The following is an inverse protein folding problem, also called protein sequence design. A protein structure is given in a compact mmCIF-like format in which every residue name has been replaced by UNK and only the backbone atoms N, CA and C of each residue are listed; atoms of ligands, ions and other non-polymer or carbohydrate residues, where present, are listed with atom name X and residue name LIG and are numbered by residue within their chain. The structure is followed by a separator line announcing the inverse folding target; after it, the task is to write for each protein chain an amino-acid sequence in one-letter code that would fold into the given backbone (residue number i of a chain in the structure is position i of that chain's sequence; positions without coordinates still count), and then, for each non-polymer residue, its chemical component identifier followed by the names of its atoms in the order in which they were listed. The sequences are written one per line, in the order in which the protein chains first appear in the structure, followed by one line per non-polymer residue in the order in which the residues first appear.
data_IF_182567220334
#
_entry.id   IF_182567220334
#
_cell.length_a   1.000
_cell.length_b   1.000
_cell.length_c   1.000
_cell.angle_alpha   90.00
_cell.angle_beta   90.00
_cell.angle_gamma   90.00
#
_symmetry.space_group_name_H-M   'P 1'
#
loop_
_entity.id
_entity.type
_entity.pdbx_description
1 polymer ?
#
# COMPACT_ATOMS: atom_id res chain seq x y z
N UNK A 1 -12.12 75.33 -28.56
CA UNK A 1 -12.79 74.32 -30.01
C UNK A 1 -12.07 73.12 -29.84
N UNK A 2 -12.96 72.13 -29.29
CA UNK A 2 -13.13 71.19 -30.49
C UNK A 2 -12.38 70.93 -31.74
N UNK A 3 -12.36 69.26 -32.18
CA UNK A 3 -12.75 68.14 -31.76
C UNK A 3 -11.46 67.24 -32.39
N UNK A 4 -11.13 65.73 -32.31
CA UNK A 4 -12.12 64.56 -31.28
C UNK A 4 -11.27 63.57 -30.74
N UNK A 5 -11.44 63.01 -29.94
CA UNK A 5 -10.85 61.95 -29.66
C UNK A 5 -10.89 60.53 -30.28
N UNK A 6 -9.79 59.64 -30.76
CA UNK A 6 -10.53 58.21 -31.53
C UNK A 6 -10.15 57.12 -30.67
N UNK A 7 -10.87 56.68 -30.56
CA UNK A 7 -10.49 55.27 -29.90
C UNK A 7 -10.58 54.18 -30.24
N UNK A 8 -8.99 52.71 -30.20
CA UNK A 8 -9.10 52.05 -31.27
C UNK A 8 -9.20 50.83 -30.33
N UNK A 9 -10.36 50.18 -30.34
CA UNK A 9 -10.48 48.85 -29.60
C UNK A 9 -9.41 47.62 -30.17
N UNK A 10 -8.61 46.78 -29.39
CA UNK A 10 -8.30 45.50 -30.15
C UNK A 10 -9.59 44.55 -30.36
N UNK A 11 -10.18 44.19 -31.56
CA UNK A 11 -10.53 42.95 -31.78
C UNK A 11 -9.81 41.67 -31.07
N UNK A 12 -10.72 41.18 -29.87
CA UNK A 12 -10.40 39.52 -29.94
C UNK A 12 -10.23 38.52 -31.23
N UNK A 13 -9.43 38.14 -31.25
CA UNK A 13 -9.54 36.61 -32.54
C UNK A 13 -9.94 35.40 -31.74
N UNK A 14 -11.17 34.86 -31.70
CA UNK A 14 -11.48 33.52 -31.29
C UNK A 14 -10.71 32.63 -31.19
N UNK A 15 -10.03 32.02 -29.75
CA UNK A 15 -8.87 30.36 -29.86
C UNK A 15 -9.93 29.02 -30.40
N UNK A 16 -10.09 28.57 -31.40
CA UNK A 16 -10.36 27.16 -31.94
C UNK A 16 -10.53 25.81 -30.62
N UNK A 17 -11.91 25.43 -30.43
CA UNK A 17 -12.23 24.81 -29.40
C UNK A 17 -11.81 23.73 -30.11
N UNK A 18 -10.52 22.83 -29.72
CA UNK A 18 -10.40 21.54 -30.42
C UNK A 18 -10.97 19.93 -29.29
N UNK A 19 -12.39 19.56 -29.63
CA UNK A 19 -12.57 18.40 -29.14
C UNK A 19 -11.67 17.22 -28.98
N UNK A 20 -11.72 17.19 -27.65
CA UNK A 20 -11.09 15.65 -27.35
C UNK A 20 -11.75 14.70 -27.21
N UNK A 21 -11.55 13.37 -28.42
CA UNK A 21 -12.45 12.35 -28.14
C UNK A 21 -12.49 11.61 -26.68
N UNK A 22 -13.16 11.51 -26.44
CA UNK A 22 -14.05 10.86 -24.83
C UNK A 22 -13.92 9.54 -25.01
N UNK A 23 -12.74 8.77 -24.90
CA UNK A 23 -12.76 7.16 -25.10
C UNK A 23 -13.62 6.32 -23.73
N UNK A 24 -14.33 6.55 -24.40
CA UNK A 24 -15.93 6.02 -23.03
C UNK A 24 -15.41 4.10 -23.37
N UNK A 25 -15.47 3.88 -21.91
CA UNK A 25 -15.14 2.22 -21.91
C UNK A 25 -16.58 1.61 -21.81
N UNK A 26 -16.73 0.89 -22.98
CA UNK A 26 -17.74 0.51 -22.77
C UNK A 26 -17.78 -1.31 -22.24
N UNK A 27 -18.46 -1.31 -20.99
CA UNK A 27 -18.63 -3.09 -20.80
C UNK A 27 -19.30 -3.59 -21.46
N UNK A 28 -18.77 -4.51 -21.45
CA UNK A 28 -19.78 -5.74 -22.02
C UNK A 28 -20.80 -6.50 -21.48
N UNK A 29 -22.02 -6.58 -22.10
CA UNK A 29 -23.25 -7.04 -21.31
C UNK A 29 -22.83 -8.37 -20.89
N UNK A 30 -23.52 -8.56 -19.57
CA UNK A 30 -23.69 -9.63 -18.35
C UNK A 30 -23.90 -11.19 -19.60
N UNK A 31 -23.72 -12.09 -18.71
CA UNK A 31 -23.59 -13.37 -19.55
C UNK A 31 -25.00 -13.84 -18.75
N UNK A 32 -26.29 -14.50 -19.18
CA UNK A 32 -27.59 -14.69 -18.65
C UNK A 32 -26.93 -15.60 -17.44
N UNK A 33 -28.22 -15.35 -16.41
CA UNK A 33 -28.58 -16.19 -15.00
C UNK A 33 -28.45 -17.74 -15.08
N UNK A 34 -27.92 -18.09 -15.18
CA UNK A 34 -27.98 -19.97 -14.41
C UNK A 34 -28.91 -20.46 -13.44
N UNK A 35 -29.77 -20.84 -13.63
CA UNK A 35 -31.05 -21.41 -12.93
C UNK A 35 -30.53 -22.33 -12.07
N UNK A 36 -30.11 -21.97 -10.70
CA UNK A 36 -29.48 -22.95 -9.36
C UNK A 36 -31.07 -23.54 -9.37
N UNK A 37 -30.80 -24.92 -9.74
CA UNK A 37 -31.62 -26.18 -9.24
C UNK A 37 -31.44 -25.97 -7.37
N UNK A 38 -32.72 -26.05 -7.05
CA UNK A 38 -33.42 -26.24 -5.39
C UNK A 38 -32.31 -27.45 -4.60
N UNK A 39 -31.80 -27.25 -3.39
CA UNK A 39 -31.40 -27.68 -2.58
C UNK A 39 -32.05 -29.03 -2.07
N UNK A 40 -31.56 -29.90 -1.73
CA UNK A 40 -32.54 -31.35 -1.28
C UNK A 40 -32.78 -31.06 0.42
N UNK A 41 -34.09 -31.13 0.70
CA UNK A 41 -33.73 -30.48 2.09
C UNK A 41 -33.95 -31.92 2.99
N UNK A 42 -32.67 -32.30 3.61
CA UNK A 42 -32.72 -33.53 4.59
C UNK A 42 -33.77 -32.53 5.54
N UNK A 43 -33.89 -33.47 6.97
CA UNK A 43 -34.55 -33.08 7.80
C UNK A 43 -34.19 -33.06 9.34
N UNK A 44 -34.14 -31.39 9.85
CA UNK A 44 -33.58 -31.29 11.29
C UNK A 44 -34.63 -32.28 12.36
N UNK A 45 -33.30 -32.82 13.34
CA UNK A 45 -34.31 -33.67 14.17
C UNK A 45 -34.74 -32.63 15.33
N UNK A 46 -36.05 -33.02 15.99
CA UNK A 46 -36.66 -32.60 17.03
C UNK A 46 -35.74 -32.69 18.29
N UNK A 47 -35.81 -31.35 19.18
CA UNK A 47 -35.26 -30.75 20.89
C UNK A 47 -35.59 -32.54 21.64
N UNK A 48 -36.81 -33.03 21.10
CA UNK A 48 -36.65 -34.16 22.18
C UNK A 48 -35.91 -35.85 21.65
N UNK A 49 -34.92 -35.66 21.22
CA UNK A 49 -34.34 -36.90 20.16
C UNK A 49 -32.93 -37.00 21.04
N UNK A 50 -32.76 -35.86 21.70
CA UNK A 50 -31.79 -35.54 22.61
C UNK A 50 -31.30 -36.28 24.00
N UNK A 51 -32.56 -36.79 24.44
CA UNK A 51 -32.76 -36.94 25.87
C UNK A 51 -32.16 -38.45 25.88
N UNK A 52 -31.68 -39.51 25.45
CA UNK A 52 -31.43 -40.59 25.37
C UNK A 52 -30.26 -41.10 25.97
N UNK A 53 -29.34 -40.30 25.54
CA UNK A 53 -27.90 -40.71 25.29
C UNK A 53 -26.55 -39.75 26.71
N UNK A 54 -27.36 -40.16 27.58
CA UNK A 54 -25.98 -40.17 29.45
C UNK A 54 -26.44 -40.68 30.35
N UNK A 55 -26.07 -42.11 29.97
CA UNK A 55 -26.06 -43.14 30.65
C UNK A 55 -25.19 -44.22 30.20
N UNK A 56 -24.00 -44.10 29.89
CA UNK A 56 -22.98 -44.81 29.46
C UNK A 56 -21.09 -43.92 29.20
N UNK A 57 -20.44 -44.01 30.46
CA UNK A 57 -18.94 -43.17 30.11
C UNK A 57 -18.18 -43.61 28.79
N UNK A 58 -18.06 -41.86 28.05
CA UNK A 58 -16.97 -41.60 27.21
C UNK A 58 -16.77 -40.40 27.07
N UNK A 59 -15.54 -39.97 27.26
CA UNK A 59 -15.07 -38.41 26.63
C UNK A 59 -15.88 -37.49 26.24
N UNK A 60 -16.23 -36.48 26.74
CA UNK A 60 -16.15 -34.96 26.38
C UNK A 60 -15.70 -34.54 25.43
N UNK A 61 -15.79 -35.22 24.09
CA UNK A 61 -14.69 -33.96 22.86
C UNK A 61 -15.56 -32.91 22.70
N UNK A 62 -15.20 -31.49 23.22
CA UNK A 62 -15.45 -30.20 22.78
C UNK A 62 -15.39 -30.42 21.55
N UNK A 63 -17.01 -30.68 20.60
CA UNK A 63 -17.15 -30.29 19.55
C UNK A 63 -17.08 -28.15 19.64
N UNK A 64 -15.41 -28.31 19.22
CA UNK A 64 -15.41 -26.82 18.41
C UNK A 64 -15.51 -26.50 17.54
N UNK A 65 -16.44 -25.88 16.39
CA UNK A 65 -16.90 -25.70 15.40
C UNK A 65 -15.92 -24.93 15.23
N UNK A 66 -14.79 -25.73 14.34
CA UNK A 66 -14.04 -24.94 13.36
C UNK A 66 -14.42 -24.10 12.66
N UNK A 67 -14.44 -22.63 12.27
CA UNK A 67 -14.53 -21.84 11.33
C UNK A 67 -13.85 -22.36 10.06
N UNK A 68 -13.55 -22.92 9.31
CA UNK A 68 -13.46 -23.57 8.14
C UNK A 68 -11.93 -22.58 8.01
N UNK A 69 -11.02 -22.20 8.56
CA UNK A 69 -9.58 -22.25 8.22
C UNK A 69 -9.27 -22.64 6.77
N UNK A 70 -9.87 -22.26 5.39
CA UNK A 70 -9.58 -22.24 4.02
C UNK A 70 -8.04 -22.37 3.99
N UNK A 71 -7.33 -23.36 4.50
CA UNK A 71 -6.66 -24.16 4.24
C UNK A 71 -5.69 -23.95 2.68
N UNK A 72 -4.33 -23.69 2.13
CA UNK A 72 -4.05 -24.05 0.91
C UNK A 72 -4.60 -25.07 0.04
N UNK A 73 -4.05 -26.39 1.10
CA UNK A 73 -4.27 -27.41 0.55
C UNK A 73 -5.84 -28.06 0.54
N UNK A 74 -7.13 -27.40 0.79
CA UNK A 74 -8.22 -27.73 1.48
C UNK A 74 -9.17 -26.86 0.54
N UNK A 75 -8.73 -25.46 0.00
CA UNK A 75 -9.94 -24.40 -0.74
C UNK A 75 -10.08 -25.04 -1.96
N UNK A 76 -11.22 -25.84 -2.28
CA UNK A 76 -11.53 -26.21 -3.66
C UNK A 76 -11.76 -24.95 -5.04
N UNK A 77 -11.40 -23.67 -4.61
CA UNK A 77 -11.56 -23.04 -5.77
C UNK A 77 -9.73 -22.26 -5.58
N UNK A 78 -9.25 -22.83 -4.83
CA UNK A 78 -7.61 -22.62 -4.65
C UNK A 78 -7.14 -21.85 -6.10
N UNK A 79 -6.32 -20.75 -6.35
CA UNK A 79 -5.53 -20.52 -7.41
C UNK A 79 -4.54 -21.16 -8.25
N UNK A 80 -4.49 -21.45 -9.27
CA UNK A 80 -3.67 -22.47 -10.04
C UNK A 80 -2.22 -22.09 -9.63
N UNK A 81 -1.21 -22.72 -9.62
CA UNK A 81 0.69 -22.63 -9.85
C UNK A 81 0.59 -21.42 -10.69
N UNK A 82 1.05 -20.50 -11.43
CA UNK A 82 1.90 -19.49 -12.12
C UNK A 82 1.67 -20.41 -13.37
N UNK A 83 0.92 -19.99 -14.52
CA UNK A 83 0.59 -20.35 -16.11
C UNK A 83 1.90 -18.71 -17.21
N UNK A 84 2.54 -19.08 -17.23
CA UNK A 84 2.90 -17.66 -18.21
C UNK A 84 2.19 -17.84 -19.29
N UNK A 85 1.65 -19.08 -20.08
CA UNK A 85 1.11 -18.76 -21.37
C UNK A 85 -0.28 -17.92 -21.03
N UNK A 86 -0.63 -17.71 -19.66
CA UNK A 86 -1.81 -17.10 -19.25
C UNK A 86 -1.95 -15.73 -18.93
N UNK A 87 -0.45 -15.68 -17.92
CA UNK A 87 -0.52 -14.72 -17.22
C UNK A 87 0.09 -13.65 -18.15
N UNK A 88 0.21 -12.80 -18.90
CA UNK A 88 0.73 -11.85 -19.61
C UNK A 88 0.24 -10.73 -19.71
N UNK A 89 1.36 -9.74 -19.75
CA UNK A 89 1.80 -8.04 -19.30
C UNK A 89 0.83 -7.59 -20.55
N UNK A 90 0.24 -6.33 -20.18
CA UNK A 90 0.08 -5.87 -18.80
C UNK A 90 -0.72 -5.83 -17.63
N UNK A 91 -1.77 -7.09 -17.96
CA UNK A 91 -2.76 -7.07 -17.19
C UNK A 91 -2.08 -8.39 -15.75
N UNK A 92 -1.43 -9.29 -16.00
CA UNK A 92 -0.64 -9.95 -14.82
C UNK A 92 1.19 -10.18 -15.00
N UNK A 93 1.08 -10.78 -13.70
CA UNK A 93 2.75 -10.94 -13.94
C UNK A 93 2.84 -12.39 -12.63
N UNK A 94 3.60 -13.40 -13.17
CA UNK A 94 3.68 -13.82 -12.25
C UNK A 94 5.05 -15.13 -12.56
N UNK A 95 5.53 -15.46 -12.12
CA UNK A 95 6.60 -16.71 -12.41
C UNK A 95 6.76 -17.60 -11.02
N UNK A 96 7.12 -18.92 -11.54
CA UNK A 96 6.91 -20.11 -10.50
C UNK A 96 7.57 -20.25 -9.34
N UNK A 97 8.49 -19.16 -9.31
CA UNK A 97 9.25 -18.90 -7.65
C UNK A 97 9.10 -17.19 -7.43
N UNK A 98 8.78 -16.34 -8.16
CA UNK A 98 8.79 -14.77 -8.35
C UNK A 98 9.74 -14.78 -8.80
N UNK A 99 10.90 -15.01 -8.99
CA UNK A 99 12.13 -14.37 -9.00
C UNK A 99 12.17 -13.77 -10.50
N UNK A 100 11.74 -14.48 -11.25
CA UNK A 100 12.17 -14.32 -12.93
C UNK A 100 12.06 -12.11 -12.78
N UNK A 101 12.79 -11.78 -14.04
CA UNK A 101 12.45 -10.43 -14.54
C UNK A 101 11.54 -10.54 -15.43
N UNK A 102 10.57 -8.86 -15.11
CA UNK A 102 9.82 -8.81 -16.12
C UNK A 102 10.21 -8.60 -17.53
N UNK A 103 9.56 -9.31 -18.39
CA UNK A 103 10.14 -9.19 -19.66
C UNK A 103 11.11 -9.93 -20.28
N UNK A 104 11.80 -10.87 -19.61
CA UNK A 104 12.81 -11.26 -19.63
C UNK A 104 14.01 -10.67 -19.65
N UNK A 105 14.25 -9.25 -19.08
CA UNK A 105 15.42 -8.48 -19.29
C UNK A 105 16.44 -9.03 -18.91
N UNK A 106 17.51 -9.23 -18.92
CA UNK A 106 18.97 -9.05 -18.29
C UNK A 106 19.34 -8.06 -17.28
N UNK A 107 19.49 -8.68 -16.15
CA UNK A 107 19.14 -8.00 -14.98
C UNK A 107 20.56 -7.02 -15.29
N UNK A 108 21.46 -6.62 -15.65
CA UNK A 108 22.66 -5.80 -16.14
C UNK A 108 21.61 -4.55 -16.70
N UNK A 109 20.53 -4.73 -17.23
CA UNK A 109 19.96 -3.76 -18.29
C UNK A 109 18.45 -3.30 -17.51
N UNK A 110 18.24 -3.70 -15.86
CA UNK A 110 17.32 -3.83 -15.71
C UNK A 110 17.44 -2.63 -14.91
N UNK A 111 16.85 -1.20 -14.63
CA UNK A 111 17.02 -0.37 -13.31
C UNK A 111 16.66 -0.82 -11.70
N UNK A 112 17.63 -0.35 -10.99
CA UNK A 112 17.22 -1.02 -9.92
C UNK A 112 16.07 0.08 -9.02
N UNK A 113 15.36 -0.55 -8.78
CA UNK A 113 14.45 -0.44 -8.28
C UNK A 113 14.49 -0.09 -6.56
N UNK A 114 14.33 1.31 -6.15
CA UNK A 114 14.18 1.19 -4.67
C UNK A 114 12.88 2.44 -3.93
N UNK A 115 12.38 1.20 -3.32
CA UNK A 115 10.50 1.69 -2.67
C UNK A 115 10.75 2.25 -1.14
N UNK A 116 10.79 3.46 -1.10
CA UNK A 116 10.67 3.95 0.48
C UNK A 116 9.53 4.28 0.55
N UNK A 117 9.36 3.98 1.92
CA UNK A 117 7.82 4.18 2.30
C UNK A 117 7.85 4.47 3.65
N UNK A 118 7.09 5.29 3.87
CA UNK A 118 6.26 5.50 5.54
C UNK A 118 5.20 5.18 6.09
N UNK A 119 4.94 4.29 7.23
CA UNK A 119 3.60 3.97 7.35
C UNK A 119 3.24 5.20 8.61
N UNK A 120 1.90 4.89 8.56
CA UNK A 120 1.02 5.79 9.76
C UNK A 120 1.11 7.16 9.48
N UNK A 121 0.10 7.95 10.30
CA UNK A 121 -0.02 9.16 10.07
C UNK A 121 0.66 10.42 9.94
N UNK A 122 0.30 11.18 9.10
CA UNK A 122 1.32 12.62 8.32
C UNK A 122 0.50 13.48 9.52
N UNK A 123 1.65 14.17 10.29
CA UNK A 123 1.09 15.23 11.11
C UNK A 123 2.92 16.09 11.06
N UNK A 124 2.69 16.73 12.46
CA UNK A 124 3.65 17.58 12.51
C UNK A 124 4.86 16.96 13.54
N UNK A 125 4.71 16.01 13.70
CA UNK A 125 5.66 14.60 14.05
C UNK A 125 6.84 14.33 12.85
N UNK A 126 6.07 14.51 11.68
CA UNK A 126 6.86 13.96 10.71
C UNK A 126 7.27 14.87 9.41
N UNK A 127 6.33 16.00 9.15
CA UNK A 127 6.58 16.75 8.17
C UNK A 127 8.08 17.15 8.02
N UNK A 128 8.40 17.56 9.25
CA UNK A 128 9.93 18.49 8.74
C UNK A 128 11.42 17.11 8.51
N UNK A 129 10.55 15.91 8.81
CA UNK A 129 11.48 15.28 8.42
C UNK A 129 11.44 14.95 6.61
N UNK A 130 10.25 14.63 6.50
CA UNK A 130 9.86 14.28 5.16
C UNK A 130 10.52 15.72 3.94
N UNK A 131 10.76 16.62 5.11
CA UNK A 131 10.97 18.27 4.23
C UNK A 131 12.76 17.99 3.54
N UNK A 132 12.88 17.44 4.56
CA UNK A 132 15.30 17.56 4.96
C UNK A 132 15.38 16.12 3.98
N UNK A 133 14.03 14.85 4.15
CA UNK A 133 14.71 13.50 3.02
C UNK A 133 14.47 14.18 1.91
N UNK A 134 12.97 14.66 1.35
CA UNK A 134 12.72 15.22 0.02
C UNK A 134 12.72 16.67 0.07
N UNK A 135 13.71 16.99 -0.32
CA UNK A 135 14.40 18.08 -0.17
C UNK A 135 14.03 19.42 -1.71
N UNK A 136 13.68 18.30 -2.85
CA UNK A 136 14.37 18.93 -3.99
C UNK A 136 15.38 18.89 -4.54
N UNK A 137 16.32 18.15 -4.18
CA UNK A 137 17.59 17.89 -4.34
C UNK A 137 17.85 16.68 -5.03
N UNK A 138 17.79 15.79 -4.46
CA UNK A 138 18.21 14.14 -4.76
C UNK A 138 17.26 14.24 -6.01
N UNK A 139 17.97 13.97 -7.17
CA UNK A 139 17.63 13.28 -8.20
C UNK A 139 17.67 11.92 -8.56
N UNK A 140 16.80 11.16 -9.37
CA UNK A 140 16.82 10.11 -9.49
C UNK A 140 17.46 10.17 -11.09
N UNK A 141 18.26 9.55 -11.95
CA UNK A 141 19.42 9.54 -13.38
C UNK A 141 18.28 10.25 -14.45
N UNK A 142 17.09 10.30 -14.23
CA UNK A 142 15.92 10.85 -15.26
C UNK A 142 15.98 12.26 -14.99
N UNK A 143 16.78 12.88 -13.75
CA UNK A 143 16.82 14.28 -13.37
C UNK A 143 15.32 14.79 -12.43
N UNK A 144 14.67 13.90 -12.82
CA UNK A 144 13.42 14.35 -10.91
C UNK A 144 13.43 14.23 -9.97
N UNK A 145 12.80 14.79 -9.05
CA UNK A 145 13.53 14.06 -7.73
C UNK A 145 12.94 12.73 -7.32
N UNK A 146 13.43 12.22 -6.37
CA UNK A 146 13.60 11.04 -5.69
C UNK A 146 12.16 11.12 -4.90
N UNK A 147 11.30 9.67 -5.12
CA UNK A 147 9.87 9.53 -5.06
C UNK A 147 9.80 8.52 -3.93
N UNK A 148 8.72 8.44 -2.93
CA UNK A 148 8.49 7.53 -2.14
C UNK A 148 6.87 6.86 -1.87
N UNK A 149 6.06 6.59 -1.33
CA UNK A 149 5.09 6.06 -0.86
C UNK A 149 4.83 6.18 0.54
N UNK A 150 3.66 6.81 1.12
CA UNK A 150 2.97 6.84 2.27
C UNK A 150 1.70 6.10 2.27
N UNK A 151 1.59 5.20 3.62
CA UNK A 151 1.04 3.95 3.71
C UNK A 151 -0.06 5.26 5.16
N UNK A 152 -1.34 5.54 4.61
CA UNK A 152 -1.49 6.74 5.65
C UNK A 152 -2.75 6.45 5.94
N UNK A 153 -2.24 6.58 7.58
CA UNK A 153 -3.72 6.23 8.61
C UNK A 153 -4.62 7.40 9.07
N UNK A 154 -5.75 7.40 9.33
CA UNK A 154 -6.31 8.66 9.51
C UNK A 154 -6.38 9.38 11.38
N UNK A 155 -5.98 8.79 12.00
CA UNK A 155 -5.81 9.20 13.51
C UNK A 155 -4.83 10.23 13.69
N UNK A 156 -4.93 10.86 13.72
CA UNK A 156 -4.06 12.35 13.72
C UNK A 156 -3.55 12.81 12.96
N UNK A 157 -4.21 12.41 10.99
CA UNK A 157 -3.05 12.70 10.07
C UNK A 157 -3.96 14.32 9.99
N UNK A 158 -3.06 15.10 9.55
CA UNK A 158 -2.68 16.43 8.33
C UNK A 158 -2.83 16.40 7.28
N UNK A 159 -4.44 16.08 6.63
CA UNK A 159 -4.57 16.34 5.28
C UNK A 159 -3.95 17.25 4.56
N UNK A 160 -3.95 18.69 4.85
CA UNK A 160 -3.40 19.46 4.19
C UNK A 160 -1.63 18.98 3.65
N UNK A 161 -1.11 18.68 4.78
CA UNK A 161 0.20 18.16 4.58
C UNK A 161 0.19 16.66 3.57
N UNK A 162 -1.09 15.67 3.81
CA UNK A 162 -1.12 14.73 2.70
C UNK A 162 -1.48 15.38 1.48
N UNK A 163 -2.26 16.39 1.18
CA UNK A 163 -1.94 17.25 -0.10
C UNK A 163 -0.72 17.91 -0.49
N UNK A 164 0.31 18.41 0.17
CA UNK A 164 1.43 19.15 -0.17
C UNK A 164 2.18 17.79 -0.57
N UNK A 165 2.30 16.25 0.32
CA UNK A 165 2.86 15.36 -0.03
C UNK A 165 2.87 14.91 -1.11
N UNK A 166 1.10 14.74 -2.02
CA UNK A 166 0.84 14.04 -3.04
C UNK A 166 1.22 14.92 -3.94
N UNK A 167 1.38 16.64 -3.97
CA UNK A 167 1.43 17.59 -4.85
C UNK A 167 2.71 17.65 -5.32
N UNK A 168 3.66 17.47 -4.49
CA UNK A 168 5.33 16.86 -4.44
C UNK A 168 5.69 16.08 -5.45
N UNK A 169 4.56 14.75 -6.07
CA UNK A 169 4.61 13.69 -6.82
C UNK A 169 5.26 12.05 -5.68
N UNK A 170 4.80 12.42 -4.00
CA UNK A 170 5.05 11.39 -3.38
C UNK A 170 3.62 10.69 -3.59
N UNK A 171 3.81 8.70 -3.35
CA UNK A 171 2.35 8.55 -3.74
C UNK A 171 1.79 8.54 -2.44
N UNK A 172 0.11 8.37 -2.71
CA UNK A 172 -0.20 7.99 -1.23
C UNK A 172 -1.13 7.11 -1.14
N UNK A 173 -1.45 6.09 -0.49
CA UNK A 173 -1.85 4.58 0.07
C UNK A 173 -2.46 4.75 0.84
N UNK A 174 -3.71 3.74 1.81
CA UNK A 174 -4.08 4.21 2.48
C UNK A 174 -3.79 2.69 3.92
N UNK A 175 -3.96 3.22 4.85
CA UNK A 175 -2.91 2.08 6.26
C UNK A 175 -4.50 2.24 7.29
N UNK A 176 -5.96 2.02 6.51
CA UNK A 176 -6.76 1.80 7.82
C UNK A 176 -7.75 3.45 8.66
N UNK A 177 -8.53 3.08 8.72
CA UNK A 177 -8.73 4.42 9.09
C UNK A 177 -8.38 4.11 11.40
N UNK A 178 -8.82 3.03 11.83
CA UNK A 178 -8.62 2.62 13.60
C UNK A 178 -6.94 2.38 14.05
N UNK A 179 -6.47 1.53 12.66
CA UNK A 179 -5.20 0.56 13.15
C UNK A 179 -5.69 -0.66 13.63
N UNK A 180 -7.38 -1.02 14.06
CA UNK A 180 -7.56 -2.04 14.91
C UNK A 180 -7.86 -1.65 16.49
N UNK A 181 -7.39 -0.72 16.84
CA UNK A 181 -7.51 -0.06 18.23
C UNK A 181 -8.82 0.05 18.78
N UNK A 182 -10.00 0.05 17.92
CA UNK A 182 -11.41 0.77 18.51
C UNK A 182 -12.51 -0.57 17.32
N UNK A 183 -12.20 -1.19 16.99
CA UNK A 183 -12.91 -2.20 16.45
C UNK A 183 -13.54 -3.07 16.98
N UNK A 184 -12.56 -3.41 18.72
CA UNK A 184 -13.06 -4.61 19.37
C UNK A 184 -13.66 -3.72 21.09
N UNK A 185 -14.26 -4.45 21.53
CA UNK A 185 -15.18 -3.35 22.23
C UNK A 185 -14.24 -2.63 23.86
N UNK A 186 -13.89 -1.93 23.65
CA UNK A 186 -13.51 -0.99 24.66
C UNK A 186 -12.62 -1.68 25.80
N UNK A 187 -11.89 -2.87 25.51
CA UNK A 187 -11.13 -3.53 26.34
C UNK A 187 -10.47 -4.82 26.11
N UNK A 188 -9.76 -4.35 24.79
CA UNK A 188 -8.48 -5.24 23.95
C UNK A 188 -7.58 -4.96 24.61
N UNK A 189 -6.60 -6.06 24.83
CA UNK A 189 -5.09 -5.93 24.15
C UNK A 189 -4.69 -6.09 23.03
N UNK A 190 -2.95 -5.70 22.51
CA UNK A 190 -2.60 -5.31 21.31
C UNK A 190 -2.74 -7.01 20.81
N UNK A 191 -2.51 -8.02 21.46
CA UNK A 191 -3.35 -9.28 20.54
C UNK A 191 -4.34 -9.32 20.12
N UNK A 192 -5.41 -8.75 20.30
CA UNK A 192 -7.06 -8.86 20.03
C UNK A 192 -7.17 -7.96 18.88
N UNK A 193 -6.35 -6.66 18.69
CA UNK A 193 -5.99 -5.61 17.69
C UNK A 193 -5.54 -6.18 16.19
N UNK A 194 -4.47 -7.37 16.29
CA UNK A 194 -4.04 -8.05 15.31
C UNK A 194 -5.17 -8.90 15.00
N UNK A 195 -5.39 -10.02 15.33
CA UNK A 195 -6.79 -10.48 15.26
C UNK A 195 -7.62 -10.46 14.83
N UNK A 196 -8.15 -8.75 14.91
CA UNK A 196 -9.26 -7.90 14.17
C UNK A 196 -9.36 -8.30 12.40
N UNK A 197 -7.91 -8.09 12.04
CA UNK A 197 -7.40 -8.09 10.61
C UNK A 197 -7.51 -9.21 10.18
N UNK A 198 -6.59 -10.16 10.60
CA UNK A 198 -6.86 -11.66 10.50
C UNK A 198 -8.11 -12.46 9.97
N UNK A 199 -9.19 -11.84 10.67
CA UNK A 199 -10.36 -12.63 10.75
C UNK A 199 -11.61 -11.68 10.35
N UNK A 200 -10.98 -10.01 9.88
CA UNK A 200 -12.33 -9.41 9.18
C UNK A 200 -13.06 -9.96 8.20
N UNK A 201 -14.59 -9.11 7.80
CA UNK A 201 -15.17 -9.68 6.90
C UNK A 201 -15.02 -8.82 5.51
N UNK A 202 -15.09 -8.71 4.53
CA UNK A 202 -14.76 -8.11 3.27
C UNK A 202 -15.72 -6.46 3.48
N UNK A 203 -16.81 -6.35 4.79
CA UNK A 203 -17.70 -4.63 4.74
C UNK A 203 -16.30 -4.13 5.80
N UNK A 204 -15.67 -5.09 6.74
CA UNK A 204 -14.63 -4.50 7.97
C UNK A 204 -13.60 -3.89 7.13
N UNK A 205 -13.36 -4.42 6.43
CA UNK A 205 -11.70 -4.12 5.67
C UNK A 205 -12.11 -2.71 4.22
N UNK A 206 -13.81 -3.07 3.34
CA UNK A 206 -13.92 -2.09 3.09
C UNK A 206 -13.87 -0.58 4.10
N UNK A 207 -14.63 -0.94 5.37
CA UNK A 207 -15.03 0.45 5.99
C UNK A 207 -13.49 0.83 6.43
N UNK A 208 -12.56 0.08 6.36
CA UNK A 208 -11.14 0.69 7.40
C UNK A 208 -10.34 1.20 5.69
N UNK A 209 -10.45 0.47 4.62
CA UNK A 209 -9.64 0.92 3.51
C UNK A 209 -10.67 1.79 2.59
N UNK A 210 -11.47 1.83 1.90
CA UNK A 210 -12.19 2.20 1.10
C UNK A 210 -12.68 3.66 2.29
N UNK A 211 -13.19 3.57 3.01
CA UNK A 211 -13.01 4.14 3.89
C UNK A 211 -12.04 5.13 4.27
N UNK A 212 -10.36 4.88 4.96
CA UNK A 212 -10.05 5.90 4.61
C UNK A 212 -9.49 6.58 3.03
N UNK A 213 -9.15 6.05 2.06
CA UNK A 213 -9.53 6.71 0.86
C UNK A 213 -10.54 7.73 0.65
N UNK A 214 -12.15 7.52 0.68
CA UNK A 214 -12.79 8.29 0.87
C UNK A 214 -12.11 9.50 1.87
N UNK A 215 -11.76 9.33 3.15
CA UNK A 215 -11.49 10.52 3.64
C UNK A 215 -10.39 11.22 3.02
N UNK A 216 -9.02 10.64 2.42
CA UNK A 216 -8.07 11.03 2.06
C UNK A 216 -8.23 11.85 0.54
N UNK A 217 -8.83 11.45 -0.18
CA UNK A 217 -9.72 12.18 -1.48
C UNK A 217 -10.52 13.60 -1.20
N UNK A 218 -11.26 13.34 0.25
CA UNK A 218 -12.07 14.07 0.04
C UNK A 218 -11.54 15.40 1.42
N UNK A 219 -10.43 15.54 2.36
CA UNK A 219 -9.75 16.47 3.29
C UNK A 219 -8.36 16.93 2.39
N UNK A 220 -7.35 16.25 1.70
CA UNK A 220 -6.70 16.23 0.98
C UNK A 220 -6.86 16.97 -0.63
N UNK A 221 -8.05 16.65 -1.20
CA UNK A 221 -8.54 17.04 -2.23
C UNK A 221 -7.80 16.33 -3.38
N UNK A 222 -7.84 15.03 -3.25
CA UNK A 222 -6.79 14.37 -4.31
C UNK A 222 -8.34 13.73 -5.24
N UNK A 223 -8.33 13.86 -6.72
CA UNK A 223 -9.17 13.70 -7.71
C UNK A 223 -8.82 13.35 -9.00
N UNK A 224 -7.68 12.98 -9.00
CA UNK A 224 -6.76 12.10 -9.84
C UNK A 224 -6.81 10.64 -9.58
N UNK A 225 -7.93 9.68 -9.10
CA UNK A 225 -8.12 8.46 -8.66
C UNK A 225 -6.30 7.39 -7.83
N UNK A 226 -5.16 8.42 -8.19
CA UNK A 226 -4.42 8.09 -7.56
C UNK A 226 -4.09 7.28 -6.24
N UNK A 227 -5.11 6.92 -5.21
CA UNK A 227 -4.87 6.14 -3.65
C UNK A 227 -5.28 4.77 -4.13
N UNK A 228 -4.46 4.36 -4.70
CA UNK A 228 -4.73 2.58 -5.43
C UNK A 228 -3.88 1.46 -4.93
N UNK A 229 -3.42 2.02 -2.93
CA UNK A 229 -2.42 1.27 -2.82
C UNK A 229 -2.80 0.54 -1.22
N UNK A 230 -2.91 -0.50 -0.86
CA UNK A 230 -3.28 -0.73 0.37
C UNK A 230 -2.16 -1.71 1.41
N UNK A 231 -2.23 -0.85 2.44
CA UNK A 231 -0.94 -1.90 3.30
C UNK A 231 -1.65 -2.27 4.74
N UNK A 232 -1.82 -3.61 4.99
CA UNK A 232 -2.43 -3.60 6.80
C UNK A 232 -2.23 -3.41 7.72
N UNK A 233 -2.70 -3.06 8.51
CA UNK A 233 -1.51 -2.27 10.38
C UNK A 233 -1.17 -3.88 10.88
N UNK A 234 -0.04 -3.80 10.90
CA UNK A 234 0.97 -4.62 11.66
C UNK A 234 1.11 -5.82 10.66
N UNK A 235 1.62 -5.21 9.55
CA UNK A 235 1.63 -6.48 8.20
C UNK A 235 0.04 -7.67 8.34
N UNK A 236 -0.88 -7.33 8.84
CA UNK A 236 -1.80 -8.55 9.04
C UNK A 236 -2.74 -8.74 7.89
N UNK A 237 -2.35 -9.78 7.13
CA UNK A 237 -3.17 -10.43 6.00
C UNK A 237 -4.03 -11.02 6.29
N UNK A 238 -5.10 -10.43 5.45
CA UNK A 238 -6.87 -10.86 5.96
C UNK A 238 -7.98 -11.95 5.05
N UNK A 239 -7.12 -12.69 4.77
CA UNK A 239 -6.93 -13.69 3.55
C UNK A 239 -7.98 -13.59 2.55
N UNK A 240 -8.60 -14.32 1.96
CA UNK A 240 -9.28 -14.03 0.43
C UNK A 240 -10.36 -12.73 1.06
N UNK A 241 -10.83 -12.53 1.71
CA UNK A 241 -11.53 -11.20 2.57
C UNK A 241 -10.84 -9.32 2.15
N UNK A 242 -9.31 -9.66 2.61
CA UNK A 242 -8.83 -8.44 2.22
C UNK A 242 -8.84 -8.32 0.24
N UNK A 243 -8.67 -8.90 -0.28
CA UNK A 243 -8.42 -9.17 -1.35
C UNK A 243 -9.51 -8.92 -2.27
N UNK A 244 -10.63 -9.69 -2.05
CA UNK A 244 -11.95 -9.35 -2.50
C UNK A 244 -12.21 -8.30 -1.97
N UNK A 245 -12.37 -7.10 -1.57
CA UNK A 245 -12.43 -6.28 -0.98
C UNK A 245 -12.12 -5.20 -2.19
N UNK A 246 -10.30 -5.54 -2.15
CA UNK A 246 -9.59 -4.82 -3.03
C UNK A 246 -10.15 -4.89 -4.51
N UNK A 247 -10.32 -5.83 -5.25
CA UNK A 247 -10.58 -5.99 -6.11
C UNK A 247 -12.50 -5.59 -6.45
N UNK A 248 -13.38 -5.32 -5.40
CA UNK A 248 -14.46 -4.98 -5.58
C UNK A 248 -14.23 -3.75 -5.12
N UNK A 249 -13.44 -2.95 -4.62
CA UNK A 249 -13.10 -1.16 -4.55
C UNK A 249 -12.19 -1.14 -5.57
N UNK A 250 -11.78 -1.65 -6.49
CA UNK A 250 -10.53 -1.09 -7.58
C UNK A 250 -9.49 -0.67 -7.05
N UNK A 251 -9.01 -1.41 -5.60
CA UNK A 251 -7.86 -0.71 -5.39
C UNK A 251 -6.62 -1.66 -6.51
N UNK A 252 -5.25 -1.16 -7.13
CA UNK A 252 -4.25 -1.34 -7.50
C UNK A 252 -3.09 -2.57 -7.55
N UNK A 253 -3.16 -2.57 -5.54
CA UNK A 253 -1.68 -2.94 -5.05
C UNK A 253 -2.36 -3.24 -3.33
N UNK A 254 -1.74 -4.32 -3.15
CA UNK A 254 -1.69 -4.63 -1.98
C UNK A 254 -0.39 -4.57 -1.98
N UNK A 255 0.35 -4.00 -0.37
CA UNK A 255 1.88 -4.68 0.03
C UNK A 255 1.87 -4.60 1.47
N UNK A 256 1.30 -5.95 2.30
CA UNK A 256 0.92 -6.43 3.08
C UNK A 256 2.00 -7.71 3.48
N UNK A 257 1.45 -8.29 2.59
CA UNK A 257 2.57 -9.85 2.22
C UNK A 257 3.87 -9.68 2.33
N UNK A 258 4.55 -10.31 3.41
CA UNK A 258 5.57 -10.58 3.52
C UNK A 258 6.51 -12.15 3.32
N UNK A 259 7.58 -11.60 2.36
CA UNK A 259 8.21 -12.52 1.95
C UNK A 259 9.46 -13.28 2.52
N UNK A 260 9.59 -14.36 3.17
CA UNK A 260 10.56 -14.87 3.74
C UNK A 260 12.01 -14.86 3.31
N UNK A 261 13.05 -14.28 4.14
CA UNK A 261 14.43 -13.82 3.60
C UNK A 261 15.07 -15.22 2.34
N UNK A 262 14.64 -14.53 1.09
CA UNK A 262 15.18 -15.07 -0.42
C UNK A 262 16.41 -14.49 -0.70
N UNK A 263 17.28 -15.04 -1.64
CA UNK A 263 18.45 -15.18 -2.36
C UNK A 263 18.06 -16.21 -4.08
N UNK A 264 17.94 -15.04 -4.93
CA UNK A 264 17.73 -13.55 -4.95
C UNK A 264 16.30 -13.43 -4.47
N UNK A 265 15.72 -12.15 -3.90
CA UNK A 265 14.46 -11.66 -3.68
C UNK A 265 13.57 -11.68 -4.96
N UNK A 266 12.18 -11.59 -4.17
CA UNK A 266 11.11 -11.66 -5.11
C UNK A 266 10.67 -10.13 -5.73
N UNK A 267 10.12 -10.58 -7.60
CA UNK A 267 9.80 -9.62 -8.13
C UNK A 267 8.54 -9.38 -7.50
N UNK A 268 7.84 -8.19 -7.29
CA UNK A 268 5.84 -7.92 -7.23
C UNK A 268 5.05 -8.87 -8.10
N UNK A 269 4.27 -9.63 -8.31
CA UNK A 269 3.05 -10.53 -8.64
C UNK A 269 1.57 -10.08 -8.10
N UNK A 270 0.80 -10.75 -9.83
CA UNK A 270 -0.48 -10.49 -9.10
C UNK A 270 -1.05 -11.62 -8.87
N UNK A 271 -2.21 -11.52 -8.08
CA UNK A 271 -2.59 -11.97 -7.50
C UNK A 271 -4.03 -13.43 -8.31
N UNK A 272 -3.74 -13.26 -9.54
CA UNK A 272 -4.70 -14.09 -10.06
C UNK A 272 -3.90 -15.89 -9.96
N UNK A 273 -3.05 -16.08 -9.81
CA UNK A 273 -1.88 -17.11 -9.73
C UNK A 273 -1.73 -17.84 -7.67
N UNK A 274 -1.31 -18.63 -7.38
CA UNK A 274 -0.79 -19.29 -6.58
C UNK A 274 0.21 -18.05 -5.92
N UNK A 275 0.35 -17.68 -4.53
CA UNK A 275 1.24 -16.59 -4.48
C UNK A 275 3.03 -17.79 -4.73
N UNK A 276 4.08 -17.03 -5.17
CA UNK A 276 5.50 -18.03 -5.58
C UNK A 276 5.97 -18.16 -4.10
N UNK A 277 5.49 -17.78 -2.91
CA UNK A 277 6.27 -18.07 -1.58
C UNK A 277 5.44 -18.45 -0.52
N UNK A 278 5.96 -19.15 0.77
CA UNK A 278 4.50 -19.95 1.63
C UNK A 278 4.35 -18.28 2.23
N UNK A 279 2.88 -18.63 2.59
CA UNK A 279 2.75 -17.48 3.81
C UNK A 279 3.49 -17.69 4.82
N UNK A 280 3.85 -16.25 5.57
CA UNK A 280 5.03 -15.91 6.58
C UNK A 280 4.88 -14.82 7.32
N UNK A 281 5.09 -15.40 8.19
CA UNK A 281 4.50 -14.38 9.54
C UNK A 281 3.82 -15.22 10.75
N UNK A 282 3.63 -14.60 11.89
CA UNK A 282 2.57 -15.27 12.91
C UNK A 282 1.61 -15.33 13.12
N UNK A 283 0.83 -16.49 12.59
CA UNK A 283 -0.75 -16.27 12.63
C UNK A 283 -0.94 -15.83 11.11
N UNK A 284 -0.43 -15.47 10.42
CA UNK A 284 -0.82 -14.62 8.94
C UNK A 284 -2.10 -15.85 8.17
N UNK A 285 -2.73 -15.01 8.11
CA UNK A 285 -3.38 -15.49 6.73
C UNK A 285 -3.81 -15.40 5.14
N UNK A 286 -2.95 -15.89 4.53
CA UNK A 286 -3.24 -15.28 3.25
C UNK A 286 -4.38 -15.87 2.52
N UNK A 287 -4.27 -15.02 1.67
CA UNK A 287 -5.23 -15.42 0.22
C UNK A 287 -4.94 -17.25 -0.34
N UNK A 288 -5.73 -17.68 -0.68
CA UNK A 288 -6.13 -18.81 -1.32
C UNK A 288 -6.03 -19.02 -2.83
N UNK A 289 -7.37 -18.13 -3.12
CA UNK A 289 -7.99 -17.99 -4.55
C UNK A 289 -7.17 -16.90 -5.45
N UNK A 290 -8.01 -16.92 -6.40
CA UNK A 290 -7.70 -16.11 -7.68
C UNK A 290 -8.16 -14.57 -7.24
N UNK A 291 -7.46 -13.17 -7.35
CA UNK A 291 -8.01 -11.63 -7.08
C UNK A 291 -7.61 -11.56 -8.00
N UNK A 292 -7.96 -9.94 -8.56
CA UNK A 292 -7.44 -9.09 -9.75
C UNK A 292 -6.83 -7.76 -9.14
N UNK A 293 -5.65 -8.03 -7.96
CA UNK A 293 -4.81 -7.20 -7.75
C UNK A 293 -3.22 -7.59 -7.46
N UNK A 294 -2.82 -6.67 -7.53
CA UNK A 294 -0.90 -6.47 -7.18
C UNK A 294 -0.59 -7.03 -5.90
N UNK A 295 0.75 -7.71 -6.18
CA UNK A 295 1.11 -7.77 -4.21
C UNK A 295 2.46 -6.88 -4.62
N UNK A 296 2.82 -5.95 -3.94
CA UNK A 296 4.10 -5.31 -3.79
C UNK A 296 4.43 -6.31 -2.80
N UNK A 297 5.12 -7.34 -2.87
CA UNK A 297 5.86 -7.98 -1.99
C UNK A 297 6.94 -7.41 -1.32
N UNK A 298 6.59 -7.60 0.64
CA UNK A 298 7.76 -7.19 1.32
C UNK A 298 8.57 -7.79 1.45
N UNK A 299 9.60 -8.16 0.63
CA UNK A 299 10.89 -9.44 0.64
C UNK A 299 11.76 -8.47 1.99
N UNK A 300 11.71 -9.60 2.89
CA UNK A 300 12.63 -9.40 4.36
C UNK A 300 14.07 -9.28 3.66
N UNK A 301 14.78 -8.19 4.73
CA UNK A 301 15.90 -7.52 4.51
C UNK A 301 16.85 -8.93 5.54
N UNK A 302 18.24 -8.90 5.18
CA UNK A 302 19.03 -9.68 5.83
C UNK A 302 19.78 -8.61 6.89
N UNK A 303 19.74 -8.85 8.19
CA UNK A 303 20.10 -8.13 9.22
C UNK A 303 21.54 -8.16 10.01
N UNK A 304 22.04 -9.66 9.39
CA UNK A 304 23.25 -10.17 9.64
C UNK A 304 24.62 -9.43 9.42
N UNK A 305 25.03 -8.99 10.57
CA UNK A 305 26.15 -7.94 10.81
C UNK A 305 27.71 -8.72 9.93
N UNK A 306 27.55 -9.59 10.14
CA UNK A 306 28.89 -10.13 8.99
C UNK A 306 27.92 -11.85 8.28
N UNK A 307 27.61 -11.25 7.17
CA UNK A 307 27.09 -12.24 6.39
C UNK A 307 27.68 -13.48 5.90
N UNK A 308 28.71 -13.36 5.80
CA UNK A 308 30.05 -14.53 5.61
C UNK A 308 29.60 -15.35 6.64
N UNK A 309 30.08 -14.51 7.95
CA UNK A 309 30.54 -15.87 9.42
C UNK A 309 29.31 -15.60 10.25
N UNK A 310 28.28 -15.07 10.38
CA UNK A 310 27.43 -14.86 10.77
C UNK A 310 25.73 -16.31 11.05
N UNK A 311 25.55 -16.84 11.83
CA UNK A 311 24.65 -18.18 12.21
C UNK A 311 23.60 -17.59 11.35
N UNK A 312 22.63 -18.37 10.90
CA UNK A 312 20.74 -18.17 10.07
C UNK A 312 20.09 -17.32 11.54
N UNK A 313 19.99 -15.87 10.74
CA UNK A 313 18.68 -15.42 11.75
C UNK A 313 17.55 -14.84 10.88
N UNK A 314 16.71 -14.95 11.13
CA UNK A 314 15.45 -14.62 10.60
C UNK A 314 15.69 -13.25 9.77
N UNK A 315 15.09 -12.48 8.88
CA UNK A 315 15.33 -11.27 8.26
C UNK A 315 13.91 -10.99 9.19
N UNK A 316 13.95 -9.43 8.35
CA UNK A 316 12.87 -8.06 9.11
C UNK A 316 12.90 -7.47 8.07
N UNK A 317 11.19 -7.45 7.65
CA UNK A 317 9.98 -6.71 6.57
C UNK A 317 10.73 -4.95 6.87
N UNK A 318 9.98 -4.36 8.37
CA UNK A 318 10.19 -3.29 8.64
C UNK A 318 11.54 -3.33 8.37
N UNK A 319 12.18 -1.78 8.38
CA UNK A 319 13.18 -1.65 8.88
C UNK A 319 13.76 -1.09 10.52
N UNK A 320 12.64 -0.34 10.92
CA UNK A 320 12.35 -0.62 12.94
C UNK A 320 12.15 -1.82 13.32
N UNK A 321 11.94 -2.76 12.62
CA UNK A 321 11.91 -4.45 13.32
C UNK A 321 13.44 -5.03 13.19
N UNK A 322 14.63 -4.48 12.48
CA UNK A 322 15.31 -4.95 12.29
C UNK A 322 16.28 -4.75 13.88
N UNK A 323 15.88 -5.78 14.88
CA UNK A 323 16.37 -5.26 16.29
C UNK A 323 17.72 -5.00 16.86
N UNK A 324 18.51 -5.59 15.70
CA UNK A 324 19.92 -5.66 16.56
C UNK A 324 20.88 -4.38 15.44
N UNK A 325 20.14 -3.38 14.81
CA UNK A 325 20.64 -2.50 14.18
C UNK A 325 20.49 -1.01 15.56
N UNK A 326 22.00 -1.38 15.87
CA UNK A 326 21.93 -0.33 17.14
C UNK A 326 22.81 1.21 17.02
N UNK A 327 23.48 1.29 15.64
CA UNK A 327 24.10 2.19 15.46
C UNK A 327 24.08 2.78 13.82
N UNK A 328 24.14 4.07 13.49
CA UNK A 328 24.38 4.36 11.88
C UNK A 328 25.26 3.97 11.25
N UNK A 329 26.28 3.43 11.62
CA UNK A 329 27.34 2.55 10.96
C UNK A 329 27.11 1.16 10.59
N UNK A 330 26.38 0.51 11.58
CA UNK A 330 25.44 -0.63 10.90
C UNK A 330 23.97 -1.06 10.64
N UNK A 331 23.87 0.69 10.79
CA UNK A 331 22.55 1.08 9.30
C UNK A 331 22.94 0.75 7.79
N UNK A 332 24.29 2.00 7.88
CA UNK A 332 24.56 2.29 6.64
C UNK A 332 25.36 0.81 6.05
N UNK A 333 25.86 -0.22 6.98
CA UNK A 333 26.18 -1.77 6.36
C UNK A 333 25.31 -2.54 6.03
N UNK A 334 24.22 -2.22 6.78
CA UNK A 334 23.02 -3.48 6.65
C UNK A 334 22.34 -2.57 4.88
N UNK A 335 22.28 -1.39 4.81
CA UNK A 335 21.69 -0.85 3.81
C UNK A 335 22.36 -1.05 2.57
N UNK A 336 23.89 -1.34 2.28
CA UNK A 336 24.71 -1.83 1.34
C UNK A 336 24.54 -3.13 1.14
N UNK A 337 24.45 -4.13 2.41
CA UNK A 337 24.39 -5.62 1.65
C UNK A 337 23.01 -5.95 1.59
N UNK A 338 21.85 -4.97 1.82
CA UNK A 338 20.54 -5.69 1.12
C UNK A 338 20.61 -4.98 0.10
N UNK A 339 21.02 -3.52 -0.61
CA UNK A 339 21.36 -3.14 -2.11
C UNK A 339 22.06 -4.22 -3.11
N UNK A 340 23.48 -4.80 -2.32
CA UNK A 340 24.02 -5.62 -3.00
C UNK A 340 22.99 -6.88 -3.82
N UNK A 341 22.77 -7.30 -2.33
CA UNK A 341 21.63 -8.80 -2.54
C UNK A 341 20.29 -8.55 -3.67
N UNK A 342 20.05 -7.36 -3.87
CA UNK A 342 19.14 -6.81 -5.19
C UNK A 342 19.88 -6.86 -6.58
N UNK A 343 20.76 -5.97 -6.11
CA UNK A 343 21.68 -5.19 -7.25
C UNK A 343 22.24 -5.96 -7.99
N UNK A 344 23.12 -7.20 -7.28
CA UNK A 344 23.86 -8.13 -8.12
C UNK A 344 23.33 -9.54 -8.19
N UNK A 345 22.28 -9.76 -8.24
CA UNK A 345 21.17 -10.71 -8.57
C UNK A 345 20.24 -10.73 -9.86
N UNK A 346 18.37 -10.19 -9.59
CA UNK A 346 17.66 -10.24 -10.14
C UNK A 346 16.84 -8.41 -10.22
N UNK A 347 17.90 -7.80 -9.57
CA UNK A 347 17.15 -6.62 -9.52
C UNK A 347 16.05 -6.37 -9.09
N UNK A 348 15.14 -6.88 -8.34
CA UNK A 348 13.60 -7.01 -7.46
C UNK A 348 13.77 -5.60 -6.73
N UNK A 349 12.75 -5.20 -6.26
CA UNK A 349 12.73 -3.94 -6.14
C UNK A 349 12.83 -3.64 -5.11
N UNK A 350 13.73 -2.89 -4.23
CA UNK A 350 14.26 -2.67 -2.25
C UNK A 350 13.52 -1.86 -2.42
N UNK A 351 12.51 -2.56 -0.89
CA UNK A 351 11.76 -2.18 0.07
C UNK A 351 12.45 -1.60 1.09
N UNK A 352 12.44 -0.36 1.38
CA UNK A 352 13.04 0.05 2.51
C UNK A 352 11.40 0.73 3.33
N UNK A 353 11.31 -0.42 3.97
CA UNK A 353 9.66 0.50 4.88
C UNK A 353 9.94 0.98 6.47
N UNK A 354 9.32 2.10 6.58
CA UNK A 354 9.94 2.73 7.70
C UNK A 354 8.43 3.03 8.62
N UNK A 355 8.75 3.30 10.24
CA UNK A 355 8.09 4.35 10.53
C UNK A 355 9.02 5.65 10.59
N UNK A 356 8.15 6.40 11.02
CA UNK A 356 8.90 7.92 10.55
C UNK A 356 9.53 8.56 11.93
N UNK A 357 8.62 7.91 13.26
CA UNK A 357 9.84 8.22 14.17
C UNK A 357 10.73 7.30 14.60
N UNK A 358 11.04 6.15 13.94
CA UNK A 358 12.55 5.33 14.17
C UNK A 358 13.09 6.21 13.66
N UNK A 359 13.53 6.96 12.28
CA UNK A 359 14.48 8.10 11.58
C UNK A 359 14.59 8.99 12.51
N UNK A 360 13.49 9.93 12.93
CA UNK A 360 13.66 10.98 13.87
C UNK A 360 14.06 11.09 15.31
N UNK A 361 13.48 9.65 15.68
CA UNK A 361 14.08 10.12 17.53
C UNK A 361 15.48 9.17 17.21
N UNK A 362 16.47 8.68 16.32
CA UNK A 362 17.48 8.38 16.26
C UNK A 362 18.21 9.37 15.38
N UNK A 363 19.11 10.49 15.52
CA UNK A 363 19.63 11.31 14.29
C UNK A 363 20.71 10.59 13.64
N UNK A 364 21.51 9.41 14.65
CA UNK A 364 22.61 8.73 13.40
C UNK A 364 22.06 7.71 12.93
N UNK A 365 21.12 7.53 12.62
CA UNK A 365 19.91 6.98 11.60
C UNK A 365 19.70 7.18 10.52
N UNK A 366 19.00 8.74 10.66
CA UNK A 366 18.88 9.71 9.57
C UNK A 366 19.82 10.05 9.09
N UNK A 367 21.09 10.44 9.62
CA UNK A 367 22.32 11.23 8.97
C UNK A 367 23.09 9.64 8.39
N UNK A 368 22.85 8.63 8.35
CA UNK A 368 23.36 7.11 7.83
C UNK A 368 22.67 7.30 6.66
N UNK A 369 21.66 7.67 6.86
CA UNK A 369 20.56 7.10 5.35
C UNK A 369 20.16 7.88 4.45
N UNK A 370 20.07 9.03 4.98
CA UNK A 370 20.55 10.02 4.05
C UNK A 370 22.26 10.40 3.01
N UNK A 371 22.79 9.84 3.82
CA UNK A 371 24.52 9.84 3.66
C UNK A 371 24.31 8.61 2.56
N UNK A 372 23.78 8.17 2.57
CA UNK A 372 23.92 6.27 1.94
C UNK A 372 22.82 6.50 0.87
N UNK A 373 21.50 7.36 0.74
CA UNK A 373 21.00 8.14 -0.50
C UNK A 373 21.62 8.62 -1.43
N UNK A 374 22.63 9.69 -0.77
CA UNK A 374 23.09 11.08 -1.45
C UNK A 374 24.53 10.07 -2.21
N UNK A 375 25.43 9.49 -1.55
CA UNK A 375 26.12 8.67 -2.17
C UNK A 375 25.60 7.24 -3.58
N UNK A 376 24.77 6.84 -3.39
CA UNK A 376 23.92 5.66 -4.15
C UNK A 376 23.45 6.61 -5.17
N UNK A 377 22.93 7.59 -5.31
CA UNK A 377 22.39 8.88 -6.18
C UNK A 377 23.68 9.09 -6.65
N UNK A 378 25.03 9.34 -6.23
CA UNK A 378 26.29 10.08 -6.99
C UNK A 378 27.27 8.94 -8.07
N UNK A 379 26.78 7.49 -7.45
CA UNK A 379 27.58 6.29 -7.64
C UNK A 379 27.18 5.78 -9.28
N UNK A 380 25.50 5.68 -8.86
CA UNK A 380 24.94 4.55 -9.34
C UNK A 380 24.00 5.32 -10.76
N UNK A 381 24.16 5.56 -12.13
CA UNK A 381 23.14 6.12 -13.37
C UNK A 381 22.10 4.95 -13.17
N UNK A 382 21.53 4.08 -12.47
CA UNK A 382 21.01 3.24 -13.17
C UNK A 382 20.01 2.39 -11.59
N UNK A 383 19.93 3.53 -10.77
CA UNK A 383 19.59 3.52 -9.75
C UNK A 383 17.91 4.36 -9.71
N UNK A 384 17.00 4.27 -9.27
CA UNK A 384 15.98 4.94 -9.17
C UNK A 384 14.93 4.59 -7.86
N UNK A 385 14.88 6.08 -7.61
CA UNK A 385 14.12 5.95 -6.01
C UNK A 385 12.67 6.23 -6.37
N UNK A 386 11.95 5.58 -6.47
CA UNK A 386 10.44 5.49 -7.06
C UNK A 386 9.28 5.04 -6.06
N UNK A 387 7.78 5.49 -6.64
CA UNK A 387 6.82 5.17 -5.86
C UNK A 387 6.77 3.27 -6.34
N UNK A 388 5.50 2.96 -5.23
CA UNK A 388 4.97 1.69 -5.75
C UNK A 388 4.18 1.71 -6.76
N UNK A 389 3.30 2.21 -7.28
CA UNK A 389 2.82 2.59 -8.51
C UNK A 389 3.84 2.62 -9.93
N UNK A 390 4.80 3.31 -9.26
CA UNK A 390 5.81 3.49 -10.55
C UNK A 390 6.73 1.81 -10.73
N UNK A 391 6.51 1.47 -9.62
CA UNK A 391 7.41 -0.20 -10.33
C UNK A 391 5.72 -0.82 -10.25
N UNK A 392 4.85 -0.65 -10.41
CA UNK A 392 4.23 -1.75 -11.03
C UNK A 392 3.79 -1.07 -13.05
N UNK A 393 4.11 0.64 -13.42
CA UNK A 393 4.34 1.01 -14.27
C UNK A 393 4.77 0.47 -15.30
N UNK A 394 6.51 0.34 -14.30
CA UNK A 394 7.13 -0.27 -15.21
C UNK A 394 7.57 -2.05 -15.31
N UNK A 395 6.71 -2.95 -15.07
CA UNK A 395 6.18 -4.20 -14.75
C UNK A 395 5.55 -4.52 -15.74
N UNK A 396 4.51 -3.39 -15.62
CA UNK A 396 3.64 -3.40 -17.21
C UNK A 396 4.26 -3.47 -18.52
N UNK A 397 5.52 -2.14 -18.61
CA UNK A 397 6.08 -2.01 -19.78
C UNK A 397 7.45 -1.69 -19.11
N UNK A 398 8.02 -2.98 -19.13
CA UNK A 398 9.39 -3.32 -19.12
C UNK A 398 10.14 -2.13 -20.02
N UNK A 399 10.92 -1.19 -18.89
CA UNK A 399 12.23 -0.32 -19.72
C UNK A 399 13.49 -0.40 -19.11
N UNK A 400 14.61 -0.56 -20.29
CA UNK A 400 16.22 -0.69 -19.57
C UNK A 400 16.49 0.29 -19.06
N UNK A 401 17.64 0.44 -18.35
CA UNK A 401 18.96 1.35 -18.19
C UNK A 401 18.32 2.92 -18.93
N UNK A 402 18.96 2.51 -20.17
CA UNK A 402 18.95 3.55 -20.97
C UNK A 402 17.42 4.09 -21.53
N UNK A 403 16.46 3.59 -21.48
CA UNK A 403 15.09 3.72 -21.70
C UNK A 403 14.62 4.37 -20.64
N UNK A 404 14.72 3.99 -19.68
CA UNK A 404 14.05 4.47 -18.42
C UNK A 404 14.46 6.10 -18.10
N UNK A 405 15.15 6.45 -18.65
CA UNK A 405 15.42 8.07 -18.91
C UNK A 405 14.36 8.94 -19.00
N UNK A 406 13.64 8.23 -20.03
CA UNK A 406 12.72 8.92 -20.97
C UNK A 406 11.57 8.74 -20.65
N UNK A 407 10.93 7.83 -19.63
CA UNK A 407 9.58 6.84 -19.37
C UNK A 407 8.95 7.71 -18.89
N UNK A 408 8.22 8.17 -19.10
CA UNK A 408 6.71 9.11 -18.91
C UNK A 408 6.37 8.82 -17.35
N UNK A 409 5.05 7.88 -17.21
CA UNK A 409 5.37 7.53 -15.96
C UNK A 409 6.35 7.76 -14.64
N UNK A 410 7.80 7.58 -14.95
CA UNK A 410 8.53 8.22 -13.92
C UNK A 410 8.82 9.72 -14.03
N UNK A 411 8.43 10.08 -14.83
CA UNK A 411 8.49 11.84 -15.07
C UNK A 411 7.03 12.44 -14.59
N UNK A 412 6.23 11.85 -14.20
CA UNK A 412 5.16 12.59 -13.94
C UNK A 412 5.31 13.27 -12.40
N UNK A 413 4.93 14.47 -12.14
CA UNK A 413 5.45 15.47 -11.09
C UNK A 413 7.19 15.60 -10.95
N UNK A 414 8.17 15.69 -11.56
CA UNK A 414 9.49 15.17 -11.99
C UNK A 414 10.07 16.26 -11.02
N UNK A 415 9.88 17.79 -10.91
CA UNK A 415 10.05 18.55 -10.03
C UNK A 415 8.91 19.41 -9.85
N UNK A 416 8.87 19.42 -8.74
CA UNK A 416 7.28 20.34 -8.47
C UNK A 416 7.50 21.63 -7.44
N UNK A 417 7.59 22.66 -8.43
CA UNK A 417 8.21 23.77 -7.33
C UNK A 417 6.31 24.80 -7.17
N UNK A 418 6.37 26.12 -7.09
CA UNK A 418 5.37 26.80 -6.38
C UNK A 418 4.42 26.44 -5.31
N UNK A 419 3.17 26.62 -5.36
CA UNK A 419 2.61 27.03 -4.08
C UNK A 419 1.79 26.15 -3.50
N UNK A 420 1.77 26.18 -2.20
CA UNK A 420 0.58 24.90 -1.51
C UNK A 420 -0.82 25.39 -2.13
N UNK A 421 -1.95 24.11 -2.03
CA UNK A 421 -3.51 24.21 -2.13
C UNK A 421 -3.81 25.34 -1.41
N UNK A 422 -3.49 25.37 -0.24
CA UNK A 422 -3.45 26.95 0.92
C UNK A 422 -2.99 27.06 0.94
N UNK A 423 -2.47 28.45 1.99
CA UNK A 423 -1.19 29.23 2.86
C UNK A 423 -1.52 28.58 4.26
N UNK A 424 -2.74 29.00 4.65
CA UNK A 424 -3.23 28.65 6.15
C UNK A 424 -4.85 27.76 6.05
N UNK A 425 -4.40 26.48 6.39
CA UNK A 425 -4.86 25.33 6.53
C UNK A 425 -6.15 25.63 7.63
N UNK A 426 -7.54 25.33 7.80
CA UNK A 426 -8.11 24.84 8.70
C UNK A 426 -7.89 24.28 9.68
N UNK A 427 -7.74 23.96 11.16
CA UNK A 427 -7.61 23.22 11.60
C UNK A 427 -8.77 22.91 12.78
N UNK A 428 -9.58 22.13 12.20
CA UNK A 428 -10.86 21.92 12.54
C UNK A 428 -10.72 20.64 13.81
N UNK A 429 -11.17 21.41 14.74
CA UNK A 429 -11.07 20.52 16.22
C UNK A 429 -12.53 19.83 16.03
N UNK A 430 -12.55 18.45 16.04
CA UNK A 430 -13.92 17.87 15.53
C UNK A 430 -14.46 17.24 17.12
N UNK A 431 -15.43 16.05 17.23
CA UNK A 431 -15.79 14.92 17.16
C UNK A 431 -16.29 14.04 17.13
N UNK A 432 -16.77 12.87 16.98
CA UNK A 432 -17.50 11.59 16.89
C UNK A 432 -18.42 11.21 17.99
N UNK A 433 -19.22 10.42 18.12
CA UNK A 433 -20.06 9.42 18.47
C UNK A 433 -19.36 8.04 18.37
N UNK A 434 -18.69 8.06 17.64
CA UNK A 434 -17.78 6.99 17.48
C UNK A 434 -15.79 6.24 18.34
N UNK A 435 -15.72 8.19 18.17
CA UNK A 435 -14.56 8.29 19.33
C UNK A 435 -14.78 8.79 20.43
N UNK A 436 -15.87 8.30 21.58
CA UNK A 436 -16.51 8.66 22.70
C UNK A 436 -15.17 9.66 23.56
N UNK A 437 -15.93 10.98 23.86
CA UNK A 437 -14.55 11.67 25.05
C UNK A 437 -13.35 11.77 24.09
N UNK A 438 -12.96 11.66 22.98
CA UNK A 438 -12.00 12.40 22.68
C UNK A 438 -12.19 13.51 21.57
N UNK A 439 -11.66 14.52 21.43
CA UNK A 439 -11.32 15.66 20.26
C UNK A 439 -10.15 15.50 19.51
N UNK A 440 -10.21 15.75 18.64
CA UNK A 440 -9.21 15.32 17.29
C UNK A 440 -9.22 16.63 16.37
N UNK A 441 -8.18 17.27 16.28
CA UNK A 441 -7.61 18.38 15.42
C UNK A 441 -7.42 17.70 13.84
N UNK A 442 -8.09 17.84 12.77
CA UNK A 442 -8.41 17.29 11.70
C UNK A 442 -7.60 18.69 10.94
N UNK A 443 -6.66 18.65 10.25
CA UNK A 443 -6.03 19.96 9.07
C UNK A 443 -6.48 19.83 7.75
N UNK A 444 -6.80 20.55 7.15
CA UNK A 444 -6.79 20.75 5.75
C UNK A 444 -7.44 22.25 5.20
N UNK A 445 -7.27 21.92 3.33
CA UNK A 445 -7.65 22.95 2.57
C UNK A 445 -9.20 23.07 2.58
N UNK A 446 -9.66 22.37 2.46
CA UNK A 446 -11.37 21.75 2.61
C UNK A 446 -12.02 22.65 3.54
N UNK A 447 -13.04 22.88 3.77
CA UNK A 447 -14.14 23.27 4.94
C UNK A 447 -14.32 22.73 6.00
N UNK A 448 -14.19 22.50 7.09
CA UNK A 448 -14.43 22.18 8.21
C UNK A 448 -15.77 20.84 8.26
N UNK A 449 -15.76 19.85 8.53
CA UNK A 449 -16.98 19.11 8.54
C UNK A 449 -17.40 19.56 9.68
N UNK A 450 -18.94 18.49 9.81
CA UNK A 450 -19.78 18.64 11.09
C UNK A 450 -19.25 17.75 12.07
N UNK A 451 -18.59 16.52 11.75
CA UNK A 451 -18.30 15.59 12.70
C UNK A 451 -16.62 15.36 12.80
N UNK A 452 -15.98 14.42 13.52
CA UNK A 452 -14.74 13.91 12.83
C UNK A 452 -15.02 12.29 11.73
N UNK A 453 -14.80 12.49 11.06
CA UNK A 453 -14.58 11.31 10.19
C UNK A 453 -14.33 10.30 10.83
N UNK A 454 -15.15 8.75 10.43
CA UNK A 454 -14.87 7.63 11.17
C UNK A 454 -14.98 6.39 9.94
N UNK A 455 -15.12 5.01 10.55
CA UNK A 455 -15.63 3.89 10.03
C UNK A 455 -16.87 3.61 9.49
N UNK A 456 -18.22 4.88 10.29
CA UNK A 456 -19.29 5.09 9.47
C UNK A 456 -19.79 5.95 9.01
N UNK A 457 -19.07 7.39 9.27
CA UNK A 457 -18.96 8.73 8.45
C UNK A 457 -17.90 8.40 7.83
N UNK A 458 -17.06 8.16 6.78
CA UNK A 458 -15.88 8.37 6.10
C UNK A 458 -15.96 9.86 5.89
N UNK A 459 -16.95 10.67 5.91
CA UNK A 459 -17.19 11.51 5.34
C UNK A 459 -17.06 13.44 6.37
N UNK A 460 -17.47 12.69 7.64
CA UNK A 460 -17.36 13.80 8.85
C UNK A 460 -19.06 14.70 8.35
N UNK A 461 -19.69 14.25 7.19
CA UNK A 461 -21.03 15.12 7.18
C UNK A 461 -21.69 14.57 8.12
N UNK A 462 -22.39 13.52 8.80
CA UNK A 462 -23.69 13.51 9.91
C UNK A 462 -24.43 13.05 9.51
N UNK A 463 -25.15 12.93 8.12
CA UNK A 463 -26.18 12.00 7.79
C UNK A 463 -26.13 10.67 8.04
N UNK A 464 -27.72 10.35 8.44
CA UNK A 464 -27.98 8.94 8.84
C UNK A 464 -28.99 8.49 8.05
#
# INVERSE_FOLDING_TARGET
MERKTAQTDLMKTPVPSDHFPSIAFSLPPSPPLFKVKKPLQHPVPSKEDLQSYLDQGTCVLTIVFHKDLEDNDNDPNRAPPCDPAVCVLPDCFCSEDGTTIPGDLPAKDVPQMITITFDDAINNNNIELYKEMFNGKRKNPNGCDIKATFFVSHKYSNYSAVQETHRKGHEIAVHSITKGHETASHLTTHNDDEQFWSNATVDDWAKEMAGTRIIVEKFANISDNSVVGVRAPYLRVGGNNQFTMMEEQAFLYDSTITAPLSNPPLWPYTMYFRMPHRCHGNLQHCPTRSHAVWEMVMNELDRREDPQFDEYLPGCAMVDSCSNILSGDQFYNFLNHNFDRHYEKNRAPLGLYFHAAWLKNNPEYLDAFLYWIDEILANHNDVYFVTMTQVIQWIQNPRTVTEVKNFEPWREKCSVEGKPSCWVPHSCKLTSKEIPGETINLQTCVRCPNNYPWLNDPTGDGFF
#
